data_IF_820572043561
#
_entry.id   IF_820572043561
#
_cell.length_a   1.000
_cell.length_b   1.000
_cell.length_c   1.000
_cell.angle_alpha   90.00
_cell.angle_beta   90.00
_cell.angle_gamma   90.00
#
_symmetry.space_group_name_H-M   'P 1'
#
loop_
_entity.id
_entity.type
_entity.pdbx_description
1 polymer ?
#
# COMPACT_ATOMS: atom_id res chain seq x y z
N UNK A 1 26.90 -28.72 47.43
CA UNK A 1 27.25 -27.72 45.85
C UNK A 1 25.78 -27.34 45.62
N UNK A 2 25.04 -26.09 45.61
CA UNK A 2 23.62 -25.41 45.71
C UNK A 2 23.50 -25.92 44.07
N UNK A 3 22.62 -26.43 43.90
CA UNK A 3 21.43 -27.13 42.83
C UNK A 3 22.05 -25.49 41.47
N UNK A 4 22.02 -26.10 40.30
CA UNK A 4 22.29 -24.69 39.35
C UNK A 4 20.65 -24.79 39.54
N UNK A 5 19.61 -23.37 39.44
CA UNK A 5 18.20 -23.09 38.98
C UNK A 5 18.31 -22.86 37.65
N UNK A 6 18.37 -24.02 37.17
CA UNK A 6 17.43 -24.30 35.82
C UNK A 6 16.57 -23.11 35.52
N UNK A 7 16.42 -21.84 34.16
CA UNK A 7 15.95 -20.84 34.23
C UNK A 7 14.78 -22.09 33.86
N UNK A 8 13.55 -21.92 34.42
CA UNK A 8 11.81 -22.44 33.70
C UNK A 8 11.73 -21.72 32.36
N UNK A 9 12.08 -22.96 31.38
CA UNK A 9 11.58 -22.85 30.12
C UNK A 9 10.37 -22.54 29.80
N UNK A 10 9.34 -21.56 29.65
CA UNK A 10 8.32 -21.28 29.01
C UNK A 10 8.06 -22.29 28.39
N UNK A 11 7.32 -22.93 28.08
CA UNK A 11 6.30 -23.98 27.08
C UNK A 11 5.94 -22.80 25.89
N UNK A 12 5.64 -23.44 25.06
CA UNK A 12 5.04 -22.64 23.61
C UNK A 12 3.51 -22.23 23.65
N UNK A 13 2.94 -23.33 24.59
CA UNK A 13 1.49 -22.61 24.89
C UNK A 13 1.31 -21.69 25.76
N UNK A 14 2.63 -21.28 26.73
CA UNK A 14 2.76 -20.58 28.44
C UNK A 14 2.97 -19.44 27.62
N UNK A 15 4.00 -19.25 26.34
CA UNK A 15 4.37 -17.74 25.59
C UNK A 15 3.35 -17.68 24.90
N UNK A 16 2.76 -18.01 24.24
CA UNK A 16 1.42 -17.61 23.44
C UNK A 16 0.03 -17.00 23.99
N UNK A 17 0.49 -17.83 25.45
CA UNK A 17 -1.19 -17.23 26.08
C UNK A 17 -0.64 -16.04 26.96
N UNK A 18 0.86 -15.70 27.56
CA UNK A 18 1.03 -14.55 27.84
C UNK A 18 1.31 -13.56 26.86
N UNK A 19 1.71 -13.80 25.60
CA UNK A 19 1.91 -12.93 24.66
C UNK A 19 0.38 -12.26 24.32
N UNK A 20 -0.33 -12.90 24.39
CA UNK A 20 -2.07 -12.80 23.82
C UNK A 20 -2.50 -11.59 24.73
N UNK A 21 -2.55 -12.01 25.80
CA UNK A 21 -3.03 -11.76 27.26
C UNK A 21 -2.14 -10.15 27.59
N UNK A 22 -0.86 -10.05 27.23
CA UNK A 22 -0.04 -8.44 27.33
C UNK A 22 -0.62 -8.17 26.19
N UNK A 23 -0.93 -8.04 25.12
CA UNK A 23 -1.31 -7.53 23.72
C UNK A 23 -2.68 -7.08 24.41
N UNK A 24 -3.85 -7.72 24.81
CA UNK A 24 -4.99 -7.61 25.30
C UNK A 24 -4.65 -6.58 26.32
N UNK A 25 -4.05 -6.13 26.64
CA UNK A 25 -3.53 -5.02 28.00
C UNK A 25 -3.37 -3.98 26.87
N UNK A 26 -2.28 -3.53 25.74
CA UNK A 26 -2.24 -2.34 25.22
C UNK A 26 -3.76 -1.85 24.50
N UNK A 27 -4.36 -2.83 24.16
CA UNK A 27 -5.44 -2.78 23.23
C UNK A 27 -6.20 -2.17 24.12
N UNK A 28 -6.55 -2.52 25.27
CA UNK A 28 -7.59 -1.77 26.13
C UNK A 28 -6.92 -0.11 26.53
N UNK A 29 -6.00 -0.10 26.49
CA UNK A 29 -4.97 1.05 26.73
C UNK A 29 -5.37 2.13 25.31
N UNK A 30 -5.35 1.66 24.53
CA UNK A 30 -5.17 2.30 22.86
C UNK A 30 -6.55 2.59 23.04
N UNK A 31 -7.35 2.21 23.22
CA UNK A 31 -9.35 1.88 22.75
C UNK A 31 -9.52 3.09 24.23
N UNK A 32 -8.72 3.08 25.59
CA UNK A 32 -8.98 4.63 26.31
C UNK A 32 -9.00 5.50 26.09
N UNK A 33 -7.42 5.98 25.14
CA UNK A 33 -7.08 6.95 25.19
C UNK A 33 -7.91 7.32 23.46
N UNK A 34 -8.05 7.01 22.72
CA UNK A 34 -9.13 6.88 21.56
C UNK A 34 -10.67 7.57 22.02
N UNK A 35 -10.57 7.30 23.02
CA UNK A 35 -12.19 7.54 23.80
C UNK A 35 -12.04 8.87 24.39
N UNK A 36 -10.79 9.15 25.12
CA UNK A 36 -10.62 10.12 26.10
C UNK A 36 -10.06 11.39 24.92
N UNK A 37 -9.92 11.06 23.69
CA UNK A 37 -9.54 12.24 22.60
C UNK A 37 -10.83 12.81 21.79
N UNK A 38 -11.67 12.15 21.95
CA UNK A 38 -12.90 12.31 21.51
C UNK A 38 -13.52 14.60 22.28
N UNK A 39 -13.37 15.24 20.98
CA UNK A 39 -13.71 16.23 21.51
C UNK A 39 -15.25 16.23 22.06
N UNK A 40 -15.57 17.10 23.41
CA UNK A 40 -16.58 17.39 23.93
C UNK A 40 -17.74 18.33 23.26
N UNK A 41 -18.38 18.14 22.66
CA UNK A 41 -19.29 19.17 21.56
C UNK A 41 -20.70 18.12 21.54
N UNK A 42 -21.73 18.29 22.43
CA UNK A 42 -22.98 18.53 21.81
C UNK A 42 -23.45 18.70 20.92
N UNK A 43 -23.85 18.16 19.79
CA UNK A 43 -24.57 18.69 19.08
C UNK A 43 -26.32 18.54 19.02
N UNK A 44 -26.68 19.64 19.52
CA UNK A 44 -28.12 19.92 19.70
C UNK A 44 -28.88 20.02 18.16
N UNK A 45 -29.37 18.78 18.16
CA UNK A 45 -30.58 19.16 17.28
C UNK A 45 -31.66 20.28 17.42
N UNK A 46 -32.12 20.81 16.62
CA UNK A 46 -33.10 21.43 16.66
C UNK A 46 -33.29 22.45 14.87
N UNK A 47 -34.24 21.13 14.46
CA UNK A 47 -35.33 21.19 13.42
C UNK A 47 -35.80 22.33 13.58
N UNK A 48 -36.03 23.15 12.61
CA UNK A 48 -37.69 24.11 11.98
C UNK A 48 -38.04 23.76 10.81
N UNK A 49 -39.25 23.02 10.92
CA UNK A 49 -40.56 23.10 9.88
C UNK A 49 -39.90 23.90 9.29
N UNK A 50 -40.38 23.81 7.97
CA UNK A 50 -40.74 24.71 6.65
C UNK A 50 -41.38 24.06 5.76
N UNK A 51 -42.77 24.28 5.93
CA UNK A 51 -43.62 23.73 4.69
C UNK A 51 -43.19 24.95 3.42
N UNK A 52 -43.65 24.10 2.28
CA UNK A 52 -43.66 24.71 1.25
C UNK A 52 -44.56 25.80 0.83
N UNK A 53 -44.08 27.32 0.28
CA UNK A 53 -44.39 28.00 -0.94
C UNK A 53 -44.11 28.38 -1.98
N UNK A 54 -44.62 28.52 -3.05
CA UNK A 54 -44.71 28.73 -4.26
C UNK A 54 -44.86 30.36 -4.42
N UNK A 55 -44.11 30.97 -4.96
CA UNK A 55 -44.03 32.05 -6.41
C UNK A 55 -43.40 33.14 -6.33
N UNK A 56 -42.63 33.33 -7.61
CA UNK A 56 -42.71 34.40 -8.27
C UNK A 56 -41.33 35.46 -7.69
N UNK A 57 -40.70 35.24 -8.45
CA UNK A 57 -39.70 36.39 -9.50
C UNK A 57 -40.77 37.96 -10.00
N UNK A 58 -40.18 39.18 -9.31
CA UNK A 58 -38.90 39.73 -10.49
C UNK A 58 -38.17 41.09 -10.25
N UNK A 59 -37.23 41.11 -10.84
CA UNK A 59 -36.32 42.11 -11.55
C UNK A 59 -35.88 43.26 -10.84
N UNK A 60 -34.85 43.37 -11.30
CA UNK A 60 -33.56 44.74 -11.07
C UNK A 60 -33.22 45.58 -10.17
N UNK A 61 -31.63 45.42 -10.26
CA UNK A 61 -31.29 47.34 -9.69
C UNK A 61 -29.98 47.42 -8.96
N UNK A 62 -28.85 47.80 -9.75
CA UNK A 62 -27.97 48.94 -9.52
C UNK A 62 -27.47 48.93 -7.92
N UNK A 63 -25.66 48.73 -8.26
CA UNK A 63 -24.69 49.39 -7.60
C UNK A 63 -24.83 49.98 -6.00
N UNK A 64 -24.32 50.02 -5.35
CA UNK A 64 -23.01 50.93 -4.90
C UNK A 64 -22.14 50.56 -3.29
N UNK A 65 -20.94 51.41 -3.35
CA UNK A 65 -19.58 51.32 -2.52
C UNK A 65 -19.57 51.61 -0.93
N UNK A 66 -18.80 51.07 -0.49
CA UNK A 66 -18.16 51.91 0.50
C UNK A 66 -18.74 52.72 1.68
N UNK A 67 -18.45 52.33 2.50
CA UNK A 67 -17.75 53.07 4.13
C UNK A 67 -17.45 52.52 5.42
N UNK A 68 -16.91 52.62 5.98
CA UNK A 68 -15.90 52.67 7.08
C UNK A 68 -16.89 53.64 7.79
N UNK A 69 -16.90 53.80 9.52
CA UNK A 69 -16.76 54.35 10.62
C UNK A 69 -16.65 53.68 11.57
N UNK A 70 -16.19 53.21 12.85
CA UNK A 70 -15.75 54.36 13.99
C UNK A 70 -17.11 54.56 14.72
N UNK A 71 -16.18 54.26 16.86
CA UNK A 71 -16.84 54.40 17.70
C UNK A 71 -17.45 55.67 17.98
N UNK A 72 -18.03 55.36 19.21
CA UNK A 72 -17.87 56.05 20.39
C UNK A 72 -18.57 55.87 21.53
N UNK A 73 -18.08 56.36 22.57
CA UNK A 73 -18.33 56.01 24.50
C UNK A 73 -20.01 56.17 24.77
N UNK A 74 -20.29 55.49 26.30
CA UNK A 74 -20.77 56.36 26.92
C UNK A 74 -20.32 55.31 28.63
N UNK A 75 -19.72 56.01 29.14
CA UNK A 75 -19.55 55.76 30.38
C UNK A 75 -20.82 56.08 31.49
N UNK A 76 -20.90 55.78 32.70
CA UNK A 76 -21.10 56.06 34.42
C UNK A 76 -20.98 54.66 35.06
N UNK A 77 -19.92 55.31 36.00
CA UNK A 77 -19.97 54.19 36.63
C UNK A 77 -20.16 54.81 38.78
N UNK A 78 -20.55 53.76 39.06
CA UNK A 78 -20.38 54.11 40.67
C UNK A 78 -20.48 52.53 41.82
N UNK A 79 -18.96 52.69 42.51
CA UNK A 79 -18.44 52.87 43.72
C UNK A 79 -19.99 51.49 44.70
N UNK A 80 -19.21 50.27 44.71
CA UNK A 80 -18.81 49.83 46.33
C UNK A 80 -20.18 49.10 47.35
N UNK A 81 -19.44 47.99 47.33
CA UNK A 81 -19.44 47.11 48.79
C UNK A 81 -20.19 45.85 48.82
N UNK A 82 -19.10 44.96 49.13
CA UNK A 82 -19.22 43.97 49.99
C UNK A 82 -19.29 43.90 51.04
N UNK A 83 -19.34 43.01 52.16
CA UNK A 83 -19.92 41.36 51.96
C UNK A 83 -20.63 40.97 53.45
N UNK A 84 -21.94 39.95 52.68
CA UNK A 84 -21.94 39.25 53.89
C UNK A 84 -22.17 37.41 53.23
N UNK A 85 -21.42 36.71 53.38
CA UNK A 85 -21.52 35.08 53.58
C UNK A 85 -23.09 34.55 54.05
N UNK A 86 -23.62 33.90 52.53
CA UNK A 86 -24.27 32.72 52.68
C UNK A 86 -24.31 31.35 52.14
N UNK A 87 -23.55 30.11 53.10
CA UNK A 87 -23.54 29.05 52.57
C UNK A 87 -24.24 28.23 51.92
N UNK A 88 -23.77 27.70 51.20
CA UNK A 88 -23.93 26.72 50.18
C UNK A 88 -23.57 25.15 50.82
N UNK A 89 -24.41 24.22 50.81
CA UNK A 89 -23.96 22.80 51.25
C UNK A 89 -22.70 22.01 50.52
N UNK A 90 -22.11 21.47 51.32
CA UNK A 90 -21.38 20.69 50.62
C UNK A 90 -21.96 19.38 49.58
N UNK A 91 -22.10 19.42 48.74
CA UNK A 91 -22.38 18.61 48.24
C UNK A 91 -21.07 17.46 48.03
N UNK A 92 -21.36 16.08 48.03
CA UNK A 92 -20.50 15.11 48.30
C UNK A 92 -20.10 15.17 46.76
N UNK A 93 -18.50 15.22 46.49
CA UNK A 93 -17.98 14.42 45.72
C UNK A 93 -18.14 13.01 45.63
N UNK A 94 -19.16 12.35 44.34
CA UNK A 94 -19.05 11.13 44.23
C UNK A 94 -17.56 11.44 43.25
N UNK A 95 -17.16 10.74 43.37
CA UNK A 95 -16.13 9.97 42.82
C UNK A 95 -16.67 9.10 41.37
N UNK A 96 -16.90 10.21 40.25
CA UNK A 96 -16.56 10.11 38.94
C UNK A 96 -14.81 9.04 38.39
N UNK A 97 -14.91 7.49 38.89
CA UNK A 97 -13.80 7.29 38.59
C UNK A 97 -13.39 7.11 36.97
N UNK A 98 -12.37 8.40 37.37
CA UNK A 98 -11.55 8.27 36.21
C UNK A 98 -10.10 6.95 36.05
N UNK A 99 -10.99 6.13 35.26
CA UNK A 99 -10.72 4.78 35.09
C UNK A 99 -8.85 4.86 34.14
N UNK A 100 -8.18 5.78 34.52
CA UNK A 100 -6.99 5.86 34.48
C UNK A 100 -6.36 4.57 34.46
N UNK A 101 -6.10 3.18 33.54
CA UNK A 101 -5.42 2.22 33.50
C UNK A 101 -3.82 2.27 34.41
N UNK A 102 -2.85 1.52 34.77
CA UNK A 102 -2.19 1.99 36.02
C UNK A 102 -1.30 2.00 34.60
N UNK A 103 -0.28 3.23 34.66
CA UNK A 103 0.60 3.28 33.79
C UNK A 103 1.89 2.65 33.82
N UNK A 104 1.88 1.72 34.88
CA UNK A 104 2.60 0.98 35.27
C UNK A 104 2.65 -0.52 34.72
N UNK A 105 0.75 -0.41 34.71
CA UNK A 105 0.84 -2.04 34.14
C UNK A 105 1.22 -2.01 32.74
N UNK A 106 0.91 -1.13 31.89
CA UNK A 106 1.21 -0.72 30.19
C UNK A 106 2.62 -0.87 30.15
N UNK A 107 3.58 -0.17 30.80
CA UNK A 107 4.90 -0.38 30.61
C UNK A 107 5.45 -1.98 30.97
N UNK A 108 4.66 -2.57 32.18
CA UNK A 108 4.70 -3.88 31.98
C UNK A 108 4.55 -4.99 30.63
N UNK A 109 3.44 -4.58 30.10
CA UNK A 109 2.63 -5.10 29.26
C UNK A 109 3.68 -5.11 28.08
N UNK A 110 4.42 -3.99 28.05
CA UNK A 110 5.23 -3.48 26.91
C UNK A 110 6.25 -4.69 27.24
N UNK A 111 6.32 -4.39 28.00
CA UNK A 111 8.01 -5.56 28.52
C UNK A 111 8.01 -7.00 28.84
N UNK A 112 6.52 -7.21 28.55
CA UNK A 112 5.92 -8.93 28.54
C UNK A 112 6.03 -9.26 26.94
N UNK A 113 5.27 -8.53 26.22
CA UNK A 113 5.48 -8.32 24.63
C UNK A 113 7.12 -9.13 24.43
N UNK A 114 7.62 -7.74 24.42
CA UNK A 114 9.13 -7.63 24.26
C UNK A 114 10.00 -9.40 24.24
N UNK A 115 9.74 -9.40 25.68
CA UNK A 115 10.47 -10.64 26.40
C UNK A 115 9.52 -12.30 25.71
N UNK A 116 8.63 -12.07 25.22
CA UNK A 116 7.59 -13.44 24.75
C UNK A 116 7.84 -13.00 23.16
N UNK A 117 7.80 -11.95 22.46
CA UNK A 117 8.57 -12.35 21.31
C UNK A 117 9.74 -12.80 20.97
N UNK A 118 10.99 -12.14 22.18
CA UNK A 118 11.55 -12.91 21.55
C UNK A 118 11.99 -14.33 22.28
N UNK A 119 11.23 -14.87 23.36
CA UNK A 119 10.87 -16.25 23.44
C UNK A 119 10.73 -16.87 22.47
N UNK A 120 9.69 -16.81 21.16
CA UNK A 120 9.38 -17.29 20.63
C UNK A 120 10.42 -17.32 18.82
N UNK A 121 11.36 -16.09 19.37
CA UNK A 121 11.63 -16.30 17.87
C UNK A 121 12.90 -17.94 18.42
N UNK A 122 13.85 -17.64 19.94
CA UNK A 122 14.72 -18.52 20.03
C UNK A 122 13.82 -19.71 19.81
N UNK A 123 12.63 -20.35 19.95
CA UNK A 123 11.83 -21.27 19.54
C UNK A 123 12.27 -21.59 18.04
N UNK A 124 12.25 -20.77 17.28
CA UNK A 124 11.97 -20.84 15.60
C UNK A 124 13.23 -20.99 15.33
N UNK A 125 14.60 -19.93 15.39
CA UNK A 125 15.77 -20.13 15.01
C UNK A 125 16.55 -20.56 16.05
N UNK A 126 16.24 -20.86 17.21
CA UNK A 126 17.43 -21.74 17.91
C UNK A 126 18.19 -20.46 18.77
N UNK A 127 18.91 -20.93 19.30
CA UNK A 127 20.20 -20.31 19.81
C UNK A 127 21.32 -19.87 19.40
N UNK A 128 22.76 -19.44 20.30
CA UNK A 128 23.90 -19.80 19.82
C UNK A 128 24.18 -21.07 20.08
N UNK A 129 23.89 -21.77 20.81
CA UNK A 129 24.12 -23.30 21.54
C UNK A 129 23.39 -24.51 20.97
N UNK A 130 21.79 -24.03 20.93
CA UNK A 130 21.00 -24.88 20.18
C UNK A 130 20.19 -24.45 19.03
N UNK A 131 20.24 -25.71 18.19
CA UNK A 131 19.38 -25.71 16.90
C UNK A 131 17.90 -25.94 17.60
N UNK A 132 17.01 -25.18 16.53
CA UNK A 132 15.07 -24.94 17.19
C UNK A 132 14.94 -26.83 17.28
N UNK A 133 14.04 -27.12 18.22
CA UNK A 133 13.33 -28.37 18.45
C UNK A 133 12.56 -28.51 17.46
N UNK A 134 11.73 -29.46 16.73
CA UNK A 134 11.14 -29.84 15.86
C UNK A 134 10.07 -29.79 16.39
N UNK A 135 9.79 -30.60 17.85
CA UNK A 135 8.40 -30.51 18.43
C UNK A 135 7.90 -29.58 18.71
N UNK A 136 8.71 -28.71 19.61
CA UNK A 136 8.51 -26.84 20.45
C UNK A 136 8.27 -26.05 19.12
N UNK A 137 8.90 -25.89 17.67
CA UNK A 137 8.17 -25.17 16.43
C UNK A 137 6.79 -26.05 15.85
N UNK A 138 6.51 -26.84 15.96
CA UNK A 138 5.21 -27.71 15.83
C UNK A 138 3.90 -27.31 16.60
N UNK A 139 4.34 -27.04 18.06
CA UNK A 139 3.77 -26.70 19.02
C UNK A 139 3.33 -25.43 18.66
N UNK A 140 4.14 -24.86 19.08
CA UNK A 140 4.25 -22.97 18.92
C UNK A 140 3.21 -22.92 17.32
N UNK A 141 3.60 -23.50 16.40
CA UNK A 141 2.70 -23.27 15.50
C UNK A 141 1.46 -23.34 15.50
N UNK A 142 0.98 -24.91 15.88
CA UNK A 142 -0.20 -25.28 16.45
C UNK A 142 -1.12 -24.19 17.02
N UNK A 143 -0.58 -23.54 18.59
CA UNK A 143 -0.94 -22.54 19.04
C UNK A 143 -1.36 -21.08 18.75
N UNK A 144 -0.53 -20.83 17.67
CA UNK A 144 -0.28 -19.46 16.83
C UNK A 144 -1.57 -19.96 16.08
N UNK A 145 -1.94 -20.58 15.63
CA UNK A 145 -3.28 -20.93 14.52
C UNK A 145 -4.35 -20.81 15.69
N UNK A 146 -4.43 -22.12 16.74
CA UNK A 146 -5.38 -21.84 17.40
C UNK A 146 -6.23 -21.05 18.20
N UNK A 147 -4.74 -20.10 18.85
CA UNK A 147 -5.51 -19.19 19.71
C UNK A 147 -5.59 -17.18 18.48
N UNK A 148 -5.50 -17.56 17.48
CA UNK A 148 -5.70 -16.39 16.49
C UNK A 148 -4.45 -15.93 16.21
N UNK A 149 -3.59 -15.49 17.16
CA UNK A 149 -2.50 -14.89 18.21
C UNK A 149 -1.65 -14.02 16.61
N UNK A 150 -1.68 -15.17 15.50
CA UNK A 150 -1.10 -14.54 14.30
C UNK A 150 -1.77 -12.93 14.00
N UNK A 151 -3.05 -13.41 13.46
CA UNK A 151 -3.94 -12.27 13.64
C UNK A 151 -4.03 -10.96 14.71
N UNK A 152 -3.72 -10.96 15.68
CA UNK A 152 -3.73 -10.17 16.99
C UNK A 152 -2.52 -9.67 16.28
N UNK A 153 -1.40 -10.16 16.64
CA UNK A 153 -0.16 -9.86 16.08
C UNK A 153 0.13 -8.44 14.92
N UNK A 154 -0.99 -8.86 13.76
CA UNK A 154 -0.85 -7.97 12.60
C UNK A 154 -1.81 -7.16 12.62
N UNK A 155 -3.08 -6.90 13.50
CA UNK A 155 -3.92 -6.03 13.96
C UNK A 155 -3.25 -4.80 15.17
N UNK A 156 -2.89 -5.83 15.55
CA UNK A 156 -2.06 -4.46 16.93
C UNK A 156 -0.68 -4.14 16.65
N UNK A 157 -0.04 -4.23 15.34
CA UNK A 157 1.45 -4.06 15.19
C UNK A 157 2.07 -2.81 15.57
N UNK A 158 1.12 -1.71 15.22
CA UNK A 158 0.93 -0.20 15.63
C UNK A 158 1.35 -0.24 17.50
N UNK A 159 0.83 -0.58 18.31
CA UNK A 159 0.86 -0.99 19.37
C UNK A 159 2.30 -1.66 20.19
N UNK A 160 3.15 -2.33 19.43
CA UNK A 160 4.50 -2.93 19.65
C UNK A 160 5.55 -2.18 19.76
N UNK A 161 6.41 -2.47 19.91
CA UNK A 161 7.87 -1.77 20.09
C UNK A 161 8.69 -1.44 18.74
N UNK A 162 9.13 -0.74 18.61
CA UNK A 162 10.30 -0.89 17.12
C UNK A 162 11.02 -2.34 17.03
N UNK A 163 11.19 -2.56 17.96
CA UNK A 163 12.47 -4.10 17.58
C UNK A 163 11.17 -5.10 17.85
N UNK A 164 10.15 -4.99 18.38
CA UNK A 164 8.85 -5.60 19.04
C UNK A 164 8.49 -6.14 17.31
N UNK A 165 8.05 -5.33 16.66
CA UNK A 165 7.68 -5.32 15.21
C UNK A 165 8.40 -6.02 14.22
N UNK A 166 9.95 -5.52 14.36
CA UNK A 166 10.48 -6.43 13.86
C UNK A 166 10.81 -8.00 13.73
N UNK A 167 10.65 -8.34 15.60
CA UNK A 167 10.73 -9.78 15.61
C UNK A 167 9.26 -10.40 15.02
N UNK A 168 8.07 -9.75 15.16
CA UNK A 168 6.55 -10.32 14.34
C UNK A 168 6.90 -10.57 13.01
N UNK A 169 7.55 -9.57 12.34
CA UNK A 169 7.80 -9.84 10.95
C UNK A 169 8.61 -11.51 10.82
N UNK A 170 9.91 -11.23 11.69
CA UNK A 170 10.29 -12.32 11.52
C UNK A 170 10.06 -13.85 12.16
N UNK A 171 9.17 -13.71 13.23
CA UNK A 171 8.19 -15.20 13.67
C UNK A 171 7.43 -15.20 12.34
N UNK A 172 6.52 -14.62 12.12
CA UNK A 172 5.41 -14.72 10.52
C UNK A 172 6.22 -15.35 9.57
N UNK A 173 7.23 -14.92 9.53
CA UNK A 173 7.75 -15.18 8.12
C UNK A 173 8.56 -16.58 7.83
N UNK A 174 8.74 -16.58 9.18
CA UNK A 174 9.33 -18.32 9.83
C UNK A 174 8.24 -19.52 9.65
N UNK A 175 7.63 -19.21 10.13
CA UNK A 175 5.96 -19.90 9.96
C UNK A 175 5.07 -20.04 8.97
N UNK A 176 5.38 -18.63 7.77
CA UNK A 176 4.94 -18.94 6.61
C UNK A 176 5.18 -20.09 5.99
N UNK A 177 6.88 -20.07 6.00
CA UNK A 177 7.87 -20.77 5.65
C UNK A 177 7.72 -22.41 6.17
N UNK A 178 6.89 -22.60 7.15
CA UNK A 178 6.81 -24.19 7.68
C UNK A 178 5.91 -25.02 6.93
N UNK A 179 7.28 -26.00 6.73
CA UNK A 179 5.78 -27.18 5.83
C UNK A 179 5.93 -28.86 6.60
N UNK A 180 5.07 -29.27 6.69
CA UNK A 180 4.92 -30.74 6.90
C UNK A 180 4.87 -31.50 5.55
N UNK A 181 5.50 -32.45 5.06
CA UNK A 181 5.97 -32.62 4.19
C UNK A 181 5.73 -32.11 2.66
N UNK A 182 4.43 -32.23 1.82
CA UNK A 182 4.39 -31.16 0.74
C UNK A 182 3.02 -30.14 0.81
N UNK A 183 3.06 -29.98 2.09
CA UNK A 183 1.64 -29.16 2.67
C UNK A 183 2.40 -27.76 3.30
N UNK A 184 1.81 -26.59 3.01
CA UNK A 184 2.46 -25.48 4.27
C UNK A 184 1.36 -25.32 5.02
N UNK A 185 1.15 -25.33 6.04
CA UNK A 185 0.10 -24.71 6.85
C UNK A 185 -0.28 -23.75 7.54
N UNK A 186 0.42 -22.49 7.43
CA UNK A 186 -0.06 -21.12 7.54
C UNK A 186 0.08 -20.54 6.22
N UNK A 187 -0.22 -20.83 5.09
CA UNK A 187 -0.75 -20.56 3.85
C UNK A 187 -2.31 -21.04 4.29
N UNK A 188 -2.63 -22.33 4.21
CA UNK A 188 -3.44 -23.01 4.65
C UNK A 188 -4.17 -22.56 5.59
N UNK A 189 -4.13 -22.09 6.64
CA UNK A 189 -4.53 -20.86 8.01
C UNK A 189 -4.92 -19.40 7.59
N UNK A 190 -3.84 -18.88 6.64
CA UNK A 190 -4.46 -17.53 5.86
C UNK A 190 -5.34 -17.68 5.03
N UNK A 191 -5.34 -18.78 3.65
CA UNK A 191 -6.46 -18.88 2.75
C UNK A 191 -7.91 -19.11 3.93
N UNK A 192 -7.88 -19.26 5.25
CA UNK A 192 -9.14 -19.27 5.98
C UNK A 192 -9.47 -17.85 6.80
N UNK A 193 -8.04 -17.31 7.05
CA UNK A 193 -8.37 -15.83 7.58
C UNK A 193 -7.67 -14.52 6.89
N UNK A 194 -8.32 -14.46 5.60
CA UNK A 194 -8.00 -13.92 4.58
C UNK A 194 -7.81 -12.57 5.17
N UNK A 195 -8.65 -11.69 6.24
CA UNK A 195 -8.49 -10.69 6.59
C UNK A 195 -6.90 -10.03 6.77
N UNK A 196 -6.00 -11.05 7.49
CA UNK A 196 -4.69 -11.02 7.76
C UNK A 196 -3.82 -10.50 6.60
N UNK A 197 -4.23 -10.57 5.51
CA UNK A 197 -3.71 -9.74 4.03
C UNK A 197 -3.81 -8.78 3.87
N UNK A 198 -5.21 -8.54 4.26
CA UNK A 198 -5.68 -7.03 4.14
C UNK A 198 -5.79 -6.08 4.93
N UNK A 199 -5.24 -6.51 6.30
CA UNK A 199 -4.68 -6.35 7.46
C UNK A 199 -2.91 -5.76 7.06
N UNK A 200 -2.55 -6.59 6.36
CA UNK A 200 -1.38 -6.14 6.29
C UNK A 200 -1.13 -5.38 4.87
N UNK A 201 -1.82 -5.50 4.28
CA UNK A 201 -2.09 -4.53 2.63
C UNK A 201 -2.62 -2.94 2.99
N UNK A 202 -3.08 -3.15 4.17
CA UNK A 202 -3.47 -1.55 4.90
C UNK A 202 -2.49 -1.04 5.50
N UNK A 203 -1.97 -1.87 5.91
CA UNK A 203 -0.91 -0.95 6.87
C UNK A 203 0.22 -0.12 6.41
N UNK A 204 0.21 -0.31 4.79
CA UNK A 204 0.83 0.80 4.06
C UNK A 204 0.43 2.22 4.15
N UNK A 205 -1.02 2.47 4.99
CA UNK A 205 -1.59 3.64 5.56
C UNK A 205 -1.01 4.20 6.44
N UNK A 206 -0.02 3.22 7.33
CA UNK A 206 0.64 3.90 8.35
C UNK A 206 1.80 3.99 8.70
N UNK A 207 2.16 5.07 8.34
CA UNK A 207 3.72 4.94 8.27
C UNK A 207 4.78 4.18 9.33
N UNK A 208 4.30 4.18 10.54
CA UNK A 208 5.03 3.06 11.42
C UNK A 208 5.27 2.10 11.68
N UNK A 209 4.15 1.42 10.41
CA UNK A 209 4.05 -0.08 10.49
C UNK A 209 4.49 -0.40 8.96
N UNK A 210 4.29 0.32 8.06
CA UNK A 210 4.04 -0.23 6.44
C UNK A 210 5.07 -0.58 6.09
N UNK A 211 6.54 -0.37 6.54
CA UNK A 211 7.64 -1.39 5.84
C UNK A 211 7.33 -2.78 6.54
N UNK A 212 7.31 -3.12 8.00
CA UNK A 212 7.18 -4.31 8.12
C UNK A 212 5.90 -4.66 7.77
N UNK A 213 4.96 -4.61 7.21
CA UNK A 213 3.62 -4.79 6.71
C UNK A 213 4.02 -5.34 5.40
N UNK A 214 4.43 -4.07 4.92
CA UNK A 214 5.60 -4.80 3.31
C UNK A 214 6.69 -5.69 3.30
N UNK A 215 7.31 -6.20 4.42
CA UNK A 215 8.00 -7.45 4.17
C UNK A 215 7.05 -8.94 5.02
N UNK A 216 6.57 -8.41 5.60
CA UNK A 216 5.53 -9.72 5.43
C UNK A 216 4.16 -9.94 4.46
N UNK A 217 4.04 -9.08 3.69
CA UNK A 217 2.91 -9.13 2.98
C UNK A 217 3.49 -9.60 1.53
N UNK A 218 5.37 -8.98 1.87
CA UNK A 218 6.14 -9.52 0.20
C UNK A 218 6.19 -11.32 -0.05
N UNK A 219 6.43 -11.64 1.92
CA UNK A 219 6.44 -12.83 2.00
C UNK A 219 5.08 -14.14 1.76
N UNK A 220 4.18 -13.80 2.10
CA UNK A 220 2.83 -14.07 1.89
C UNK A 220 2.67 -14.06 0.15
N UNK A 221 2.74 -13.54 -0.77
CA UNK A 221 2.74 -13.19 -2.05
C UNK A 221 3.86 -14.45 -2.99
N UNK A 222 4.53 -14.54 -2.11
CA UNK A 222 5.36 -15.87 -2.58
C UNK A 222 4.75 -17.23 -2.50
N UNK A 223 3.47 -17.33 -1.71
CA UNK A 223 2.31 -18.78 -2.52
C UNK A 223 1.72 -17.85 -2.89
N UNK A 224 1.54 -18.76 -4.53
CA UNK A 224 0.07 -18.95 -5.39
C UNK A 224 -1.04 -18.68 -4.80
N UNK A 225 -1.63 -19.24 -3.68
CA UNK A 225 -3.07 -19.26 -3.29
C UNK A 225 -3.23 -17.57 -2.47
N UNK A 226 -1.92 -16.79 -1.67
CA UNK A 226 -2.30 -15.80 -0.71
C UNK A 226 -2.24 -14.97 -1.88
N UNK A 227 -0.83 -14.38 -2.75
CA UNK A 227 -1.33 -13.66 -4.30
C UNK A 227 -2.42 -13.40 -4.85
N UNK A 228 -3.48 -14.67 -5.12
CA UNK A 228 -4.39 -14.98 -5.63
C UNK A 228 -5.36 -14.20 -5.18
N UNK A 229 -5.57 -14.24 -3.39
CA UNK A 229 -6.85 -13.53 -3.18
C UNK A 229 -6.33 -12.18 -2.98
N UNK A 230 -5.24 -11.86 -2.98
CA UNK A 230 -4.90 -9.87 -2.73
C UNK A 230 -4.90 -9.35 -4.39
N UNK A 231 -4.10 -10.29 -5.45
CA UNK A 231 -4.37 -9.97 -6.63
C UNK A 231 -5.96 -9.82 -7.11
N UNK A 232 -6.57 -11.03 -7.03
CA UNK A 232 -8.40 -10.71 -7.58
C UNK A 232 -9.35 -9.88 -6.59
N UNK A 233 -8.83 -8.99 -5.60
CA UNK A 233 -9.56 -8.42 -4.47
C UNK A 233 -9.60 -6.79 -5.05
N UNK A 234 -10.27 -6.13 -4.32
CA UNK A 234 -10.36 -4.18 -4.87
C UNK A 234 -9.61 -3.69 -4.26
N UNK A 235 -8.81 -4.34 -2.98
CA UNK A 235 -7.85 -3.90 -2.45
C UNK A 235 -6.48 -3.51 -3.10
N UNK A 236 -6.16 -4.54 -4.27
CA UNK A 236 -5.43 -4.37 -5.14
C UNK A 236 -5.29 -3.34 -5.62
N UNK A 237 -6.44 -2.35 -5.94
CA UNK A 237 -6.16 -1.31 -6.65
C UNK A 237 -5.56 -0.08 -5.76
N UNK A 238 -5.78 -0.36 -3.97
CA UNK A 238 -5.32 0.55 -3.57
C UNK A 238 -3.66 0.87 -3.61
N UNK A 239 -3.16 -0.20 -4.08
CA UNK A 239 -1.86 0.03 -4.76
C UNK A 239 -1.30 1.17 -5.65
N UNK A 240 -2.26 1.55 -6.94
CA UNK A 240 -1.93 2.77 -7.54
C UNK A 240 -1.66 4.40 -6.90
N UNK A 241 -2.49 3.92 -5.23
CA UNK A 241 -2.27 5.47 -4.60
C UNK A 241 -1.19 4.75 -3.61
N UNK A 242 -0.88 4.10 -3.35
CA UNK A 242 0.47 3.44 -2.30
C UNK A 242 1.76 3.79 -2.73
N UNK A 243 1.84 3.88 -4.06
CA UNK A 243 2.65 4.12 -4.88
C UNK A 243 3.59 5.66 -5.53
N UNK A 244 2.19 6.22 -5.18
CA UNK A 244 2.23 7.38 -5.10
C UNK A 244 2.83 8.70 -3.58
N UNK A 245 2.65 7.73 -3.11
CA UNK A 245 3.19 8.21 -1.17
C UNK A 245 4.01 9.56 -1.49
N UNK A 246 3.35 10.33 -0.90
CA UNK A 246 4.91 11.66 -0.98
C UNK A 246 5.64 11.03 0.03
N UNK A 247 5.96 10.20 0.80
CA UNK A 247 7.08 8.73 1.57
C UNK A 247 7.48 8.20 0.88
N UNK A 248 8.52 8.56 0.04
CA UNK A 248 9.74 7.73 -0.92
C UNK A 248 9.89 5.95 -0.34
N UNK A 249 10.47 6.30 1.00
CA UNK A 249 10.31 4.48 1.20
C UNK A 249 9.23 4.02 1.27
N UNK A 250 7.88 4.19 1.65
CA UNK A 250 6.94 3.61 1.89
C UNK A 250 6.27 3.35 0.03
N UNK A 251 6.26 4.03 -0.71
CA UNK A 251 5.77 4.26 -2.27
C UNK A 251 6.74 3.35 -3.19
N UNK A 252 8.08 3.30 -2.24
CA UNK A 252 9.08 2.40 -3.34
C UNK A 252 8.63 0.87 -2.65
N UNK A 253 8.52 0.71 -1.35
CA UNK A 253 8.25 -0.65 -0.53
C UNK A 253 6.42 -1.54 -1.59
N UNK A 254 5.73 0.02 -1.48
CA UNK A 254 5.15 -0.58 -1.84
C UNK A 254 5.09 -0.90 -3.54
N UNK A 255 5.65 -0.15 -4.27
CA UNK A 255 5.79 -0.70 -5.89
C UNK A 255 6.29 -1.90 -5.58
N UNK A 256 7.34 -2.38 -4.82
CA UNK A 256 8.21 -3.49 -4.83
C UNK A 256 7.18 -4.68 -4.93
N UNK A 257 6.43 -4.60 -3.81
CA UNK A 257 5.38 -5.19 -3.84
C UNK A 257 3.97 -5.51 -5.07
N UNK A 258 3.91 -4.66 -5.25
CA UNK A 258 2.52 -4.17 -6.80
C UNK A 258 3.42 -5.33 -7.85
N UNK A 259 4.85 -4.60 -8.10
CA UNK A 259 5.69 -5.93 -9.14
C UNK A 259 5.70 -6.93 -9.24
N UNK A 260 5.99 -7.45 -7.47
CA UNK A 260 6.30 -8.85 -7.63
C UNK A 260 4.48 -9.43 -7.63
N UNK A 261 3.53 -8.90 -7.10
CA UNK A 261 2.35 -9.38 -7.50
C UNK A 261 2.06 -9.60 -9.15
N UNK A 262 2.27 -8.20 -10.09
CA UNK A 262 2.20 -8.68 -10.98
C UNK A 262 3.41 -9.35 -11.92
N UNK A 263 4.21 -9.89 -11.15
CA UNK A 263 5.68 -10.49 -11.95
C UNK A 263 6.02 -11.96 -11.59
N UNK A 264 5.99 -12.49 -10.20
CA UNK A 264 5.69 -13.64 -9.86
C UNK A 264 5.16 -14.87 -10.54
N UNK A 265 3.97 -15.09 -9.89
CA UNK A 265 3.09 -16.43 -10.66
C UNK A 265 2.60 -15.29 -11.92
N UNK A 266 3.46 -16.38 -13.05
CA UNK A 266 2.90 -15.77 -14.63
C UNK A 266 1.56 -16.25 -15.13
N UNK A 267 1.45 -17.18 -14.24
CA UNK A 267 -0.05 -17.76 -15.20
C UNK A 267 -1.45 -16.76 -14.41
N UNK A 268 -1.18 -17.08 -13.38
CA UNK A 268 -2.32 -15.97 -12.41
C UNK A 268 -2.03 -14.68 -12.95
N UNK A 269 -1.05 -14.20 -12.96
CA UNK A 269 -0.76 -12.51 -13.49
C UNK A 269 -1.46 -12.44 -14.64
N UNK A 270 -1.13 -13.27 -15.44
CA UNK A 270 -1.57 -13.05 -17.18
C UNK A 270 -3.32 -13.58 -16.95
N UNK A 271 -3.89 -14.83 -16.38
CA UNK A 271 -5.13 -14.45 -16.08
C UNK A 271 -5.61 -13.20 -16.02
N UNK A 272 -5.20 -12.46 -14.49
CA UNK A 272 -6.06 -11.41 -13.85
C UNK A 272 -5.96 -9.95 -14.66
N UNK A 273 -4.55 -10.01 -15.26
CA UNK A 273 -4.67 -8.83 -16.65
C UNK A 273 -5.39 -8.91 -17.77
N UNK A 274 -5.47 -10.07 -18.12
CA UNK A 274 -6.60 -10.79 -19.45
C UNK A 274 -7.49 -10.08 -18.50
N UNK A 275 -8.36 -10.40 -17.74
CA UNK A 275 -9.46 -10.53 -16.91
C UNK A 275 -10.05 -8.78 -16.78
N UNK A 276 -9.41 -8.12 -15.94
CA UNK A 276 -9.18 -6.81 -15.44
C UNK A 276 -8.54 -5.57 -16.37
N UNK A 277 -8.44 -6.28 -18.11
CA UNK A 277 -7.47 -5.29 -18.46
C UNK A 277 -7.86 -3.89 -18.54
N UNK A 278 -9.07 -4.06 -18.73
CA UNK A 278 -9.62 -1.73 -19.79
C UNK A 278 -9.62 -1.60 -17.79
N UNK A 279 -10.16 -2.18 -16.17
CA UNK A 279 -9.57 -1.27 -15.30
C UNK A 279 -8.16 -0.64 -15.02
N UNK A 280 -7.51 -2.03 -15.18
CA UNK A 280 -6.10 -2.05 -14.95
C UNK A 280 -5.17 -0.94 -15.98
N UNK A 281 -5.54 -1.58 -16.82
CA UNK A 281 -4.60 -0.29 -17.81
C UNK A 281 -4.82 0.92 -17.88
N UNK A 282 -6.17 1.58 -17.71
CA UNK A 282 -6.93 2.49 -17.22
C UNK A 282 -6.10 3.10 -15.80
N UNK A 283 -6.09 2.53 -15.01
CA UNK A 283 -5.44 3.08 -13.61
C UNK A 283 -3.82 2.75 -13.93
N UNK A 284 -3.34 2.20 -14.36
CA UNK A 284 -1.63 2.02 -15.17
C UNK A 284 -1.52 3.05 -16.00
N UNK A 285 -1.99 3.87 -16.87
CA UNK A 285 -1.98 5.09 -17.23
C UNK A 285 -1.73 6.30 -16.75
N UNK A 286 -2.19 5.81 -15.62
CA UNK A 286 -2.42 7.75 -14.23
C UNK A 286 -0.37 7.40 -13.84
N UNK A 287 -0.16 6.36 -13.47
CA UNK A 287 1.21 6.28 -13.24
C UNK A 287 2.33 6.44 -13.81
N UNK A 288 1.47 6.59 -15.51
CA UNK A 288 3.07 6.73 -16.68
C UNK A 288 2.78 8.49 -16.67
N UNK A 289 1.94 8.84 -16.36
CA UNK A 289 1.95 10.89 -16.02
C UNK A 289 2.03 11.23 -15.14
N UNK A 290 2.63 10.20 -13.73
CA UNK A 290 3.38 10.61 -12.63
C UNK A 290 4.43 11.53 -12.42
N UNK A 291 4.37 12.81 -11.59
CA UNK A 291 5.34 13.85 -11.60
C UNK A 291 6.52 13.51 -10.73
N UNK A 292 6.09 12.10 -10.12
CA UNK A 292 6.88 11.74 -8.87
C UNK A 292 7.82 10.69 -10.43
N UNK A 293 9.23 10.75 -10.51
CA UNK A 293 10.24 10.45 -10.96
C UNK A 293 9.97 9.33 -11.57
N UNK A 294 10.29 8.71 -9.69
CA UNK A 294 10.77 6.80 -9.90
C UNK A 294 9.66 6.35 -10.18
N UNK A 295 8.15 6.67 -9.67
CA UNK A 295 6.65 6.18 -9.71
C UNK A 295 6.89 6.21 -11.56
N UNK A 296 6.85 7.34 -12.09
CA UNK A 296 6.53 7.49 -13.41
C UNK A 296 7.74 6.26 -14.19
N UNK A 297 9.24 6.20 -13.78
CA UNK A 297 10.05 5.45 -14.16
C UNK A 297 10.08 3.86 -13.88
N UNK A 298 9.50 3.93 -12.63
CA UNK A 298 9.50 2.15 -12.65
C UNK A 298 8.42 1.63 -13.14
N UNK A 299 7.48 2.25 -13.26
CA UNK A 299 5.96 2.35 -13.66
C UNK A 299 6.67 1.98 -15.42
N UNK A 300 7.12 2.62 -16.17
CA UNK A 300 7.45 2.32 -17.96
C UNK A 300 7.64 1.25 -17.66
N UNK A 301 9.49 0.80 -17.07
CA UNK A 301 9.86 -0.15 -16.63
C UNK A 301 8.96 -1.19 -17.00
N UNK A 302 8.24 -1.49 -15.64
CA UNK A 302 7.54 -2.49 -15.38
C UNK A 302 6.77 -2.99 -16.73
N UNK A 303 5.96 -1.94 -17.34
CA UNK A 303 5.08 -1.91 -18.37
C UNK A 303 5.59 -3.04 -19.81
N UNK A 304 7.34 -2.16 -19.71
CA UNK A 304 7.92 -3.46 -20.80
C UNK A 304 8.39 -4.54 -20.16
N UNK A 305 8.50 -5.17 -19.17
CA UNK A 305 8.31 -6.64 -18.75
C UNK A 305 7.15 -6.90 -19.04
N UNK A 306 6.20 -6.36 -18.29
CA UNK A 306 4.81 -7.20 -18.62
C UNK A 306 4.75 -7.73 -19.89
N UNK A 307 5.14 -6.14 -20.87
CA UNK A 307 4.17 -6.35 -22.33
C UNK A 307 5.71 -8.11 -22.97
N UNK A 308 6.42 -7.52 -22.77
CA UNK A 308 7.64 -9.12 -23.15
C UNK A 308 7.11 -10.31 -22.62
N UNK A 309 6.77 -10.01 -21.09
CA UNK A 309 6.44 -11.41 -21.20
C UNK A 309 5.44 -12.24 -22.15
N UNK A 310 5.98 -13.70 -22.34
CA UNK A 310 5.39 -14.55 -22.98
C UNK A 310 3.60 -15.24 -22.47
N UNK A 311 3.46 -15.09 -21.81
CA UNK A 311 2.26 -15.44 -20.98
C UNK A 311 1.30 -14.34 -20.81
N UNK A 312 1.64 -12.76 -21.27
CA UNK A 312 1.25 -11.99 -21.55
C UNK A 312 0.74 -11.47 -22.85
N UNK A 313 0.93 -12.49 -23.77
CA UNK A 313 0.64 -12.06 -25.27
C UNK A 313 -0.36 -11.76 -25.36
N UNK A 314 -1.59 -12.19 -24.96
CA UNK A 314 -3.04 -11.73 -25.44
C UNK A 314 -2.87 -10.08 -24.78
N UNK A 315 -2.20 -9.62 -24.08
CA UNK A 315 -2.47 -8.83 -23.07
C UNK A 315 -1.51 -7.66 -24.10
N UNK A 316 -0.57 -8.06 -24.49
CA UNK A 316 0.45 -7.08 -24.86
C UNK A 316 0.38 -6.93 -26.61
N UNK A 317 -0.85 -7.82 -27.25
CA UNK A 317 -1.13 -7.37 -28.62
C UNK A 317 -2.51 -6.52 -28.61
N UNK A 318 -3.22 -6.65 -27.39
CA UNK A 318 -4.46 -5.59 -26.90
C UNK A 318 -3.96 -4.41 -26.80
N UNK A 319 -2.64 -4.22 -25.79
CA UNK A 319 -2.20 -3.17 -25.64
C UNK A 319 -1.46 -2.11 -27.29
N UNK A 320 -0.80 -2.82 -27.74
CA UNK A 320 0.41 -2.34 -29.00
C UNK A 320 -1.04 -2.13 -29.99
N UNK A 321 -2.80 -2.69 -30.48
CA UNK A 321 -3.49 -2.15 -31.07
C UNK A 321 -4.04 -0.83 -30.72
N UNK A 322 -3.86 -0.27 -29.67
CA UNK A 322 -4.16 0.88 -29.52
C UNK A 322 -3.54 1.83 -29.50
N UNK A 323 -4.24 3.01 -30.74
CA UNK A 323 -3.46 4.25 -31.14
C UNK A 323 -3.00 5.31 -30.14
N UNK A 324 -3.88 5.31 -29.11
CA UNK A 324 -3.57 6.40 -27.71
C UNK A 324 -2.12 5.51 -26.82
N UNK A 325 -1.87 4.07 -27.05
CA UNK A 325 -1.02 3.68 -26.00
C UNK A 325 0.66 4.01 -26.73
N UNK A 326 0.57 4.54 -28.38
CA UNK A 326 1.51 4.40 -29.63
C UNK A 326 2.25 5.61 -29.13
N UNK A 327 0.81 6.70 -29.15
CA UNK A 327 1.45 8.01 -28.88
C UNK A 327 2.22 8.37 -27.37
N UNK A 328 1.38 8.07 -26.73
CA UNK A 328 1.96 7.80 -25.26
C UNK A 328 3.08 7.43 -25.16
N UNK A 329 3.99 6.74 -25.84
CA UNK A 329 5.47 6.09 -25.69
C UNK A 329 6.20 6.57 -26.94
N UNK A 330 5.71 7.39 -27.79
CA UNK A 330 6.13 8.37 -28.86
C UNK A 330 6.50 9.78 -28.20
N UNK A 331 5.46 10.28 -27.21
CA UNK A 331 5.74 11.16 -26.88
C UNK A 331 6.90 10.85 -25.21
N UNK A 332 6.76 9.76 -24.61
CA UNK A 332 7.66 9.93 -23.33
C UNK A 332 9.20 9.72 -24.31
N UNK A 333 9.36 8.68 -25.54
CA UNK A 333 10.68 8.79 -26.20
C UNK A 333 11.25 10.02 -26.33
N UNK A 334 10.26 11.35 -26.31
CA UNK A 334 10.94 12.60 -25.99
C UNK A 334 10.94 13.56 -24.58
N UNK A 335 10.75 12.77 -23.66
CA UNK A 335 10.28 12.75 -22.01
C UNK A 335 12.16 13.71 -21.32
N UNK A 336 11.75 14.85 -20.80
CA UNK A 336 13.00 15.47 -20.34
C UNK A 336 14.07 14.73 -19.77
N UNK A 337 13.75 13.39 -19.31
CA UNK A 337 14.74 12.42 -18.61
C UNK A 337 14.91 11.45 -19.27
N UNK A 338 16.38 11.08 -19.66
CA UNK A 338 16.80 9.94 -20.34
C UNK A 338 16.39 8.55 -20.39
N UNK A 339 16.46 8.79 -18.89
CA UNK A 339 16.23 7.47 -18.15
C UNK A 339 14.71 6.77 -19.03
N UNK A 340 13.78 7.62 -18.87
CA UNK A 340 12.59 7.32 -19.04
C UNK A 340 12.51 7.00 -20.77
N UNK A 341 12.88 8.01 -21.51
CA UNK A 341 12.94 7.97 -23.01
C UNK A 341 13.63 6.61 -22.99
N UNK A 342 14.69 6.06 -22.63
CA UNK A 342 15.13 4.64 -22.80
C UNK A 342 14.08 3.46 -22.38
N UNK A 343 13.24 3.26 -21.03
CA UNK A 343 12.41 2.34 -20.33
C UNK A 343 10.89 2.84 -21.81
N UNK A 344 10.75 3.85 -22.17
CA UNK A 344 9.91 3.95 -23.47
C UNK A 344 10.19 3.25 -24.97
N UNK A 345 11.42 3.37 -24.91
CA UNK A 345 12.24 2.61 -26.44
C UNK A 345 12.07 1.51 -26.06
N UNK A 346 11.69 0.57 -24.80
CA UNK A 346 11.39 -0.84 -24.93
C UNK A 346 9.82 -0.87 -25.16
N UNK A 347 8.88 -0.26 -24.94
CA UNK A 347 7.59 -0.36 -25.24
C UNK A 347 7.53 -0.40 -26.27
N UNK A 348 7.85 0.90 -26.99
CA UNK A 348 7.88 1.60 -28.38
C UNK A 348 8.27 0.27 -29.24
N UNK A 349 9.12 -0.76 -29.02
CA UNK A 349 9.66 -1.28 -29.92
C UNK A 349 8.89 -2.64 -30.03
N UNK A 350 8.12 -3.02 -29.28
CA UNK A 350 6.79 -3.92 -29.18
C UNK A 350 5.93 -3.82 -30.47
N UNK A 351 5.38 -1.65 -30.18
CA UNK A 351 4.61 -1.29 -31.78
C UNK A 351 5.38 -1.69 -32.80
N UNK A 352 6.38 -1.67 -33.08
CA UNK A 352 7.12 -1.60 -34.58
C UNK A 352 7.49 -2.94 -34.77
N UNK A 353 8.07 -3.68 -33.98
CA UNK A 353 8.33 -5.71 -33.92
C UNK A 353 6.80 -6.02 -34.66
N UNK A 354 5.63 -5.60 -34.06
CA UNK A 354 4.71 -6.15 -34.46
C UNK A 354 4.24 -6.56 -35.97
N UNK A 355 4.28 -7.81 -36.16
CA UNK A 355 3.85 -8.29 -37.66
C UNK A 355 2.29 -7.73 -38.10
N UNK A 356 1.21 -7.70 -37.36
CA UNK A 356 0.02 -7.60 -37.03
C UNK A 356 -0.40 -6.26 -36.63
N UNK A 357 -0.07 -5.16 -37.39
CA UNK A 357 -0.23 -4.01 -37.19
C UNK A 357 -1.49 -3.09 -36.92
N UNK A 358 -2.24 -3.17 -36.68
CA UNK A 358 -3.83 -2.44 -36.97
C UNK A 358 -3.81 -1.44 -37.64
N UNK A 359 -4.64 -0.54 -38.27
CA UNK A 359 -4.54 0.60 -39.19
C UNK A 359 -4.36 1.54 -38.88
N UNK A 360 -5.13 1.94 -37.78
CA UNK A 360 -4.54 3.47 -36.69
C UNK A 360 -3.61 3.36 -36.13
N UNK A 361 -2.59 2.11 -35.47
CA UNK A 361 -1.11 1.80 -35.58
C UNK A 361 -0.24 2.33 -36.47
N UNK A 362 -0.89 1.50 -37.54
CA UNK A 362 0.36 1.56 -38.99
C UNK A 362 0.30 3.40 -39.41
N UNK A 363 -0.53 3.82 -39.92
CA UNK A 363 -1.23 5.18 -39.98
C UNK A 363 -0.52 6.41 -39.69
N UNK A 364 -0.22 5.96 -37.68
CA UNK A 364 0.82 7.03 -37.00
C UNK A 364 2.35 6.31 -37.33
N UNK A 365 2.50 5.90 -37.73
CA UNK A 365 3.64 5.44 -37.78
C UNK A 365 4.36 5.96 -39.29
N UNK A 366 3.52 5.32 -40.32
CA UNK A 366 3.70 6.20 -41.69
C UNK A 366 3.62 7.35 -41.93
N UNK A 367 2.76 8.13 -40.66
CA UNK A 367 2.80 9.39 -40.79
C UNK A 367 4.16 10.45 -40.30
N UNK A 368 4.92 9.57 -39.34
CA UNK A 368 5.80 9.74 -38.57
C UNK A 368 7.20 9.40 -39.50
N UNK A 369 7.32 8.42 -40.34
CA UNK A 369 8.21 8.01 -41.03
C UNK A 369 9.60 8.04 -41.09
N UNK A 370 9.68 9.29 -42.03
CA UNK A 370 10.59 10.04 -41.64
C UNK A 370 11.35 10.49 -40.68
N UNK A 371 10.71 11.16 -39.73
CA UNK A 371 11.06 11.33 -38.41
C UNK A 371 11.76 10.69 -37.71
N UNK A 372 10.90 9.57 -37.24
CA UNK A 372 11.07 8.67 -36.88
C UNK A 372 12.84 7.82 -37.08
N UNK A 373 12.78 7.20 -37.85
CA UNK A 373 13.76 7.04 -38.70
C UNK A 373 15.14 7.96 -38.59
N UNK A 374 14.86 9.08 -38.25
CA UNK A 374 16.12 10.43 -38.28
C UNK A 374 16.49 10.68 -36.78
N UNK A 375 15.11 10.44 -35.73
CA UNK A 375 15.36 10.60 -34.47
C UNK A 375 16.06 9.28 -33.68
N UNK A 376 15.22 7.87 -34.45
CA UNK A 376 15.90 6.43 -33.61
C UNK A 376 17.93 6.50 -34.05
N UNK A 377 18.24 7.18 -35.39
CA UNK A 377 19.34 7.55 -35.86
C UNK A 377 20.58 7.98 -35.15
N UNK A 378 19.72 9.28 -34.04
CA UNK A 378 20.41 9.85 -33.78
C UNK A 378 20.23 9.83 -31.82
N UNK A 379 19.30 8.84 -31.68
CA UNK A 379 18.76 8.29 -30.59
C UNK A 379 20.04 7.52 -29.46
N UNK A 380 20.55 8.49 -28.19
CA UNK A 380 21.34 7.94 -27.24
C UNK A 380 22.67 7.11 -27.83
N UNK A 381 23.02 7.63 -28.61
CA UNK A 381 24.24 7.21 -29.21
C UNK A 381 25.16 6.91 -27.95
N UNK A 382 25.25 7.80 -27.36
CA UNK A 382 26.43 7.75 -26.23
C UNK A 382 26.14 6.53 -25.41
N UNK A 383 25.38 5.63 -25.71
CA UNK A 383 25.37 4.06 -25.01
C UNK A 383 26.13 3.17 -26.03
N UNK A 384 27.58 3.43 -26.38
CA UNK A 384 28.55 2.17 -27.41
C UNK A 384 28.44 0.72 -26.74
N UNK A 385 28.69 0.81 -25.53
CA UNK A 385 28.53 -0.86 -24.59
C UNK A 385 27.88 -1.01 -24.79
N UNK A 386 26.38 -1.13 -25.07
CA UNK A 386 25.09 -1.66 -24.92
C UNK A 386 25.15 -2.08 -26.60
N UNK A 387 25.44 -2.82 -26.74
CA UNK A 387 25.60 -3.46 -28.16
C UNK A 387 23.95 -4.36 -28.62
N UNK A 388 23.12 -4.67 -27.60
CA UNK A 388 21.77 -5.34 -27.84
C UNK A 388 21.24 -4.02 -27.98
N UNK A 389 20.76 -2.68 -27.39
CA UNK A 389 20.24 -1.74 -27.79
C UNK A 389 20.81 -1.20 -29.09
N UNK A 390 22.02 -1.06 -29.36
CA UNK A 390 22.27 -0.83 -30.82
C UNK A 390 22.04 -1.69 -31.91
N UNK A 391 21.49 -3.07 -31.86
CA UNK A 391 21.05 -3.69 -32.77
C UNK A 391 19.07 -3.44 -32.47
N UNK A 392 18.96 -3.47 -31.46
CA UNK A 392 17.04 -3.13 -31.31
C UNK A 392 17.32 -1.88 -32.35
N UNK A 393 17.64 -0.57 -32.32
CA UNK A 393 17.78 0.47 -32.85
C UNK A 393 18.18 0.28 -34.10
N UNK A 394 18.91 -0.28 -35.09
CA UNK A 394 19.27 -0.44 -36.03
C UNK A 394 17.58 -1.55 -36.64
N UNK A 395 17.49 -2.30 -36.15
CA UNK A 395 16.65 -3.10 -36.22
C UNK A 395 14.84 -2.23 -36.30
N UNK A 396 14.81 -1.81 -35.61
CA UNK A 396 13.39 -0.33 -35.82
C UNK A 396 13.35 -0.07 -36.47
N UNK A 397 14.97 0.55 -36.99
CA UNK A 397 14.75 1.98 -37.95
C UNK A 397 14.63 1.32 -39.53
N UNK A 398 15.15 -0.33 -39.63
CA UNK A 398 15.17 -0.73 -40.79
C UNK A 398 13.21 -0.93 -41.61
N UNK A 399 12.73 -2.16 -39.86
CA UNK A 399 11.34 -1.78 -40.21
C UNK A 399 10.44 -0.60 -40.39
N UNK A 400 11.04 0.72 -39.94
CA UNK A 400 10.16 1.50 -39.97
C UNK A 400 10.49 2.30 -41.09
N UNK A 401 11.26 1.90 -41.93
CA UNK A 401 11.85 2.62 -42.85
C UNK A 401 11.23 1.09 -44.07
N UNK A 402 10.55 0.15 -43.76
CA UNK A 402 10.76 -1.01 -45.02
C UNK A 402 8.60 -1.33 -44.56
N UNK A 403 8.11 -0.34 -43.83
CA UNK A 403 6.22 0.07 -43.30
C UNK A 403 5.75 0.21 -45.22
N UNK A 404 4.98 -0.65 -45.31
CA UNK A 404 4.29 0.12 -46.76
C UNK A 404 2.70 -0.55 -46.18
N UNK A 405 2.08 0.50 -46.75
CA UNK A 405 0.32 0.42 -47.11
C UNK A 405 0.01 -1.18 -47.07
N UNK A 406 -0.49 -1.95 -46.71
CA UNK A 406 -1.24 -3.31 -46.91
C UNK A 406 -1.97 -3.00 -48.14
N UNK A 407 -1.92 -3.63 -49.11
CA UNK A 407 -2.65 -3.47 -50.69
C UNK A 407 -4.13 -3.76 -50.27
N UNK A 408 -4.83 -2.50 -50.86
CA UNK A 408 -6.48 -2.30 -50.55
C UNK A 408 -6.75 -4.26 -51.27
N UNK A 409 -7.33 -4.83 -50.56
CA UNK A 409 -8.20 -5.73 -50.73
C UNK A 409 -9.63 -5.31 -51.87
N UNK A 410 -9.23 -5.02 -53.47
CA UNK A 410 -10.33 -4.56 -53.55
C UNK A 410 -11.78 -5.85 -53.62
N UNK A 411 -12.86 -5.54 -52.80
CA UNK A 411 -13.65 -5.51 -52.71
C UNK A 411 -14.98 -5.88 -53.49
#
# INVERSE_FOLDING_TARGET
MPFPFGKSHKSPADIVKNLKESIAVLEKQDISDKKAEKPLYPHTFSTPNLQSNSLTRPTSGSNLSLSTYAADDLHIGSRNKDPKKVAWPKAKRNSFGKQKMDRTAVLSATEEVSKNLVAMKEILYGTNEKEPQTEAVAQLAQELYNSGLLGTLVADLQLIDFEGKKDVAQIFNNILRRQIGTRTPTVEYICTQQNILFMLLKGYESPEIALNCGIMLRECIRHEPLAKIILGSEQFYDFFRYVEMSTFDIASDAFATFKDLLTRHKLLSAEFLEQHYDRFFSEYEKLLHSENYVTKRQSLKLLGELLLDRHNFTIMTKYISKPENLKLMMNLLRDKSRNIQFEAFHVFKVFVANPNKTQPVLDILLKNQSKLIEFLSKFQNDRTEDEQFNDEKTYLVKQIRDLKRPAQQEA
#
